data_IF_962234764426
#
_entry.id   IF_962234764426
#
_cell.length_a   1.000
_cell.length_b   1.000
_cell.length_c   1.000
_cell.angle_alpha   90.00
_cell.angle_beta   90.00
_cell.angle_gamma   90.00
#
_symmetry.space_group_name_H-M   'P 1'
#
loop_
_entity.id
_entity.type
_entity.pdbx_description
1 polymer ?
2 non-polymer ?
3 non-polymer ?
4 non-polymer ?
5 water ?
#
# COMPACT_ATOMS: atom_id res chain seq x y z
N UNK A 26 0.34 13.68 -20.73
CA UNK A 26 -0.16 12.30 -20.39
C UNK A 26 -1.64 12.26 -20.00
N UNK A 27 -2.21 11.06 -20.05
CA UNK A 27 -3.61 10.80 -19.68
C UNK A 27 -4.09 11.56 -18.42
N UNK A 28 -3.23 11.64 -17.41
CA UNK A 28 -3.59 12.18 -16.09
C UNK A 28 -2.69 13.33 -15.58
N UNK A 29 -1.78 13.80 -16.42
CA UNK A 29 -0.79 14.81 -16.01
C UNK A 29 -1.03 16.10 -16.80
N UNK A 30 -1.11 17.22 -16.09
CA UNK A 30 -1.34 18.53 -16.67
C UNK A 30 -0.03 19.16 -17.08
N UNK A 31 0.00 19.81 -18.25
CA UNK A 31 1.14 20.58 -18.70
C UNK A 31 0.81 22.06 -18.77
N UNK A 32 1.87 22.87 -18.76
CA UNK A 32 1.83 24.29 -19.09
C UNK A 32 1.21 25.16 -18.00
N UNK A 33 0.86 24.54 -16.88
CA UNK A 33 0.21 25.23 -15.77
C UNK A 33 1.06 25.09 -14.52
N UNK A 34 1.13 26.18 -13.76
CA UNK A 34 1.83 26.21 -12.49
C UNK A 34 0.91 25.61 -11.45
N UNK A 35 1.32 24.48 -10.82
CA UNK A 35 0.55 23.86 -9.75
C UNK A 35 0.25 24.79 -8.57
N UNK A 36 1.11 25.79 -8.36
CA UNK A 36 0.97 26.72 -7.25
C UNK A 36 0.02 27.89 -7.57
N UNK A 37 -0.53 27.89 -8.79
CA UNK A 37 -1.68 28.73 -9.12
C UNK A 37 -2.99 28.01 -8.72
N UNK A 38 -2.90 26.73 -8.34
CA UNK A 38 -4.05 25.95 -7.87
C UNK A 38 -3.93 25.47 -6.42
N UNK A 39 -2.71 25.13 -6.01
CA UNK A 39 -2.46 24.50 -4.71
C UNK A 39 -1.45 25.31 -3.93
N UNK A 40 -1.79 25.66 -2.68
CA UNK A 40 -0.89 26.44 -1.83
C UNK A 40 -0.19 25.52 -0.83
N UNK A 41 1.14 25.56 -0.82
CA UNK A 41 1.94 24.80 0.13
C UNK A 41 1.82 25.39 1.53
N UNK A 42 1.36 24.59 2.47
CA UNK A 42 1.22 24.98 3.88
C UNK A 42 2.48 24.62 4.67
N UNK A 43 3.06 23.46 4.36
CA UNK A 43 4.25 22.97 5.07
C UNK A 43 4.77 21.67 4.51
N UNK A 44 5.69 21.05 5.24
CA UNK A 44 6.28 19.77 4.85
C UNK A 44 5.68 18.63 5.68
N UNK A 45 5.38 17.51 5.01
CA UNK A 45 4.92 16.30 5.68
C UNK A 45 6.07 15.30 5.88
N UNK A 46 6.86 15.13 4.83
CA UNK A 46 8.05 14.29 4.87
C UNK A 46 9.06 14.63 3.79
N UNK A 47 10.06 13.77 3.66
CA UNK A 47 11.17 13.98 2.73
C UNK A 47 11.47 12.67 1.99
N UNK A 50 11.94 10.58 -4.73
CA UNK A 50 12.93 11.51 -5.25
C UNK A 50 12.51 12.97 -5.03
N UNK A 51 12.20 13.30 -3.76
CA UNK A 51 11.87 14.67 -3.36
C UNK A 51 11.34 14.83 -1.94
N UNK A 52 10.59 15.92 -1.73
CA UNK A 52 9.91 16.18 -0.47
C UNK A 52 8.41 16.02 -0.71
N UNK A 53 7.66 15.78 0.37
CA UNK A 53 6.18 15.77 0.33
C UNK A 53 5.65 16.93 1.18
N UNK A 54 4.76 17.73 0.58
CA UNK A 54 4.24 18.95 1.19
C UNK A 54 2.78 18.78 1.58
N UNK A 55 2.34 19.56 2.57
CA UNK A 55 0.92 19.70 2.87
C UNK A 55 0.46 20.84 2.00
N UNK A 56 -0.59 20.62 1.21
CA UNK A 56 -1.10 21.64 0.31
C UNK A 56 -2.57 21.89 0.58
N UNK A 57 -3.04 23.06 0.15
CA UNK A 57 -4.43 23.50 0.30
C UNK A 57 -4.88 24.12 -1.02
N UNK A 58 -6.02 23.65 -1.53
CA UNK A 58 -6.60 24.17 -2.73
C UNK A 58 -6.97 25.62 -2.49
N UNK A 59 -6.53 26.49 -3.40
CA UNK A 59 -6.73 27.93 -3.25
C UNK A 59 -8.19 28.30 -3.48
N UNK A 60 -8.89 27.53 -4.30
CA UNK A 60 -10.33 27.73 -4.52
C UNK A 60 -11.19 27.06 -3.45
N UNK A 61 -10.96 25.78 -3.18
CA UNK A 61 -11.90 24.97 -2.39
C UNK A 61 -11.47 24.68 -0.93
N UNK A 62 -10.24 25.04 -0.58
CA UNK A 62 -9.65 24.75 0.74
C UNK A 62 -9.41 23.27 1.04
N UNK A 63 -9.66 22.39 0.06
CA UNK A 63 -9.43 20.96 0.24
C UNK A 63 -7.92 20.73 0.44
N UNK A 64 -7.58 19.83 1.35
CA UNK A 64 -6.19 19.54 1.70
C UNK A 64 -5.62 18.39 0.87
N UNK A 65 -4.32 18.48 0.61
CA UNK A 65 -3.61 17.50 -0.21
C UNK A 65 -2.20 17.28 0.31
N UNK A 66 -1.68 16.09 0.07
CA UNK A 66 -0.24 15.88 0.12
C UNK A 66 0.27 16.11 -1.31
N UNK A 67 1.32 16.91 -1.44
CA UNK A 67 1.93 17.17 -2.74
C UNK A 67 3.33 16.56 -2.79
N UNK A 68 3.47 15.46 -3.51
CA UNK A 68 4.78 14.92 -3.88
C UNK A 68 5.33 15.77 -5.02
N UNK A 69 6.52 16.36 -4.83
CA UNK A 69 7.19 17.10 -5.88
C UNK A 69 8.49 16.35 -6.25
N UNK A 70 8.44 15.69 -7.40
CA UNK A 70 9.53 14.84 -7.86
C UNK A 70 10.39 15.55 -8.91
N UNK A 71 11.66 15.73 -8.59
CA UNK A 71 12.61 16.35 -9.52
C UNK A 71 12.92 15.40 -10.66
N UNK A 72 12.55 15.80 -11.87
CA UNK A 72 12.87 15.06 -13.09
C UNK A 72 13.92 15.86 -13.89
N UNK A 73 14.98 15.18 -14.33
CA UNK A 73 15.98 15.79 -15.20
C UNK A 73 15.35 16.07 -16.57
N UNK A 74 14.89 15.02 -17.23
CA UNK A 74 14.31 15.12 -18.58
C UNK A 74 12.84 14.67 -18.59
N UNK A 75 12.23 14.65 -19.78
CA UNK A 75 10.84 14.22 -19.94
C UNK A 75 10.69 12.69 -20.09
N UNK A 76 11.76 11.99 -20.44
CA UNK A 76 11.76 10.53 -20.50
C UNK A 76 11.55 9.91 -19.12
N UNK A 77 11.91 10.67 -18.08
CA UNK A 77 11.69 10.25 -16.68
C UNK A 77 10.22 10.16 -16.28
N UNK A 78 9.35 10.94 -16.93
CA UNK A 78 7.92 10.90 -16.63
C UNK A 78 7.35 9.49 -16.81
N UNK A 79 7.87 8.76 -17.80
CA UNK A 79 7.49 7.38 -18.05
C UNK A 79 7.68 6.49 -16.84
N UNK A 80 8.69 6.81 -16.02
CA UNK A 80 8.97 6.02 -14.82
C UNK A 80 7.94 6.23 -13.69
N UNK A 81 7.27 7.39 -13.69
CA UNK A 81 6.30 7.73 -12.63
C UNK A 81 4.86 7.55 -13.06
N UNK A 82 4.64 7.06 -14.27
CA UNK A 82 3.29 7.01 -14.86
C UNK A 82 2.44 5.84 -14.40
N UNK A 83 3.07 4.72 -14.07
CA UNK A 83 2.34 3.55 -13.58
C UNK A 83 1.73 3.86 -12.23
N UNK A 84 2.46 4.61 -11.41
CA UNK A 84 2.00 5.06 -10.10
C UNK A 84 0.76 5.93 -10.24
N UNK A 85 0.88 6.98 -11.04
CA UNK A 85 -0.20 7.91 -11.34
C UNK A 85 -1.44 7.21 -11.94
N UNK A 86 -1.22 6.26 -12.85
CA UNK A 86 -2.33 5.54 -13.46
C UNK A 86 -3.08 4.69 -12.45
N UNK A 87 -2.35 4.02 -11.56
CA UNK A 87 -2.95 3.26 -10.47
C UNK A 87 -3.82 4.15 -9.59
N UNK A 88 -3.27 5.26 -9.12
CA UNK A 88 -4.05 6.19 -8.29
C UNK A 88 -5.31 6.70 -8.98
N UNK A 89 -5.16 7.01 -10.27
CA UNK A 89 -6.25 7.53 -11.07
C UNK A 89 -7.31 6.47 -11.36
N UNK A 90 -6.89 5.22 -11.54
CA UNK A 90 -7.80 4.14 -11.93
C UNK A 90 -8.54 3.49 -10.75
N UNK A 91 -7.92 3.50 -9.56
CA UNK A 91 -8.53 2.89 -8.35
C UNK A 91 -9.66 3.71 -7.79
N UNK A 92 -10.70 3.03 -7.35
CA UNK A 92 -11.82 3.69 -6.68
C UNK A 92 -12.25 2.83 -5.49
N UNK A 93 -11.55 3.00 -4.38
CA UNK A 93 -11.83 2.23 -3.17
C UNK A 93 -11.67 3.14 -1.95
N UNK A 94 -12.55 3.00 -0.94
CA UNK A 94 -12.49 3.78 0.30
C UNK A 94 -11.15 3.73 1.07
N UNK A 95 -10.40 2.64 0.93
CA UNK A 95 -9.15 2.45 1.67
C UNK A 95 -7.91 2.57 0.81
N UNK A 96 -8.06 3.26 -0.33
CA UNK A 96 -6.95 3.62 -1.17
C UNK A 96 -7.03 5.12 -1.42
N UNK A 97 -5.90 5.80 -1.26
CA UNK A 97 -5.83 7.24 -1.49
C UNK A 97 -6.09 7.61 -2.94
N UNK A 98 -6.87 8.69 -3.13
CA UNK A 98 -7.20 9.17 -4.47
C UNK A 98 -6.23 10.22 -5.00
N UNK A 99 -6.10 10.23 -6.32
CA UNK A 99 -5.37 11.28 -7.04
C UNK A 99 -6.28 12.47 -7.16
N UNK A 100 -5.77 13.63 -6.76
CA UNK A 100 -6.51 14.92 -6.85
C UNK A 100 -6.07 15.74 -8.05
N UNK A 101 -4.82 15.55 -8.48
CA UNK A 101 -4.18 16.36 -9.52
C UNK A 101 -2.76 15.91 -9.75
N UNK A 102 -2.27 16.10 -10.96
CA UNK A 102 -0.85 15.96 -11.28
C UNK A 102 -0.47 17.04 -12.31
N UNK A 103 0.74 17.58 -12.17
CA UNK A 103 1.27 18.65 -13.04
C UNK A 103 2.72 18.37 -13.41
N UNK A 104 3.11 18.64 -14.65
CA UNK A 104 4.50 18.72 -15.04
C UNK A 104 4.80 20.19 -15.32
N UNK A 105 5.76 20.75 -14.60
CA UNK A 105 6.03 22.19 -14.64
C UNK A 105 7.45 22.48 -14.14
N UNK A 106 8.27 23.12 -14.98
CA UNK A 106 9.63 23.52 -14.61
C UNK A 106 10.42 22.35 -14.04
N UNK A 107 10.45 21.26 -14.79
CA UNK A 107 11.25 20.06 -14.45
C UNK A 107 10.84 19.32 -13.20
N UNK A 108 9.61 19.53 -12.73
CA UNK A 108 9.09 18.78 -11.60
C UNK A 108 7.76 18.12 -11.94
N UNK A 109 7.58 16.90 -11.46
CA UNK A 109 6.27 16.26 -11.47
C UNK A 109 5.64 16.46 -10.09
N UNK A 110 4.49 17.13 -10.08
CA UNK A 110 3.68 17.27 -8.87
C UNK A 110 2.57 16.23 -8.92
N UNK A 111 2.47 15.41 -7.87
CA UNK A 111 1.36 14.48 -7.71
C UNK A 111 0.64 14.91 -6.45
N UNK A 112 -0.64 15.26 -6.58
CA UNK A 112 -1.46 15.66 -5.43
C UNK A 112 -2.47 14.59 -5.06
N UNK A 113 -2.37 14.16 -3.81
CA UNK A 113 -2.99 12.93 -3.32
C UNK A 113 -3.88 13.31 -2.13
N UNK A 114 -4.99 12.61 -1.96
CA UNK A 114 -5.90 12.99 -0.89
C UNK A 114 -5.21 12.91 0.46
N UNK A 115 -5.67 13.78 1.34
CA UNK A 115 -5.03 14.02 2.61
C UNK A 115 -5.72 13.20 3.70
N UNK A 116 -4.89 12.55 4.51
CA UNK A 116 -5.31 11.72 5.63
C UNK A 116 -4.71 12.39 6.86
N UNK A 117 -5.58 13.02 7.64
CA UNK A 117 -5.15 13.97 8.69
C UNK A 117 -4.50 13.32 9.92
N UNK A 118 -4.62 12.00 10.06
CA UNK A 118 -4.04 11.26 11.19
C UNK A 118 -2.58 10.84 11.02
N UNK A 119 -2.06 10.87 9.80
CA UNK A 119 -0.66 10.51 9.56
C UNK A 119 -0.45 9.03 9.35
N UNK A 120 0.81 8.63 9.18
CA UNK A 120 1.16 7.22 8.95
C UNK A 120 1.11 6.44 10.26
N UNK A 121 0.77 5.15 10.18
CA UNK A 121 0.67 4.29 11.39
C UNK A 121 1.98 4.24 12.16
N UNK A 122 3.09 4.22 11.44
CA UNK A 122 4.40 4.10 12.07
C UNK A 122 4.82 5.39 12.79
N UNK A 123 4.45 6.53 12.21
CA UNK A 123 4.70 7.84 12.81
C UNK A 123 3.93 8.02 14.12
N UNK A 124 2.70 7.51 14.17
CA UNK A 124 1.88 7.50 15.40
C UNK A 124 2.49 6.66 16.53
N UNK A 125 2.98 5.47 16.18
CA UNK A 125 3.62 4.58 17.14
C UNK A 125 4.88 5.20 17.76
N UNK A 126 5.66 5.88 16.92
CA UNK A 126 6.88 6.55 17.37
C UNK A 126 6.60 7.79 18.24
N UNK A 127 5.58 8.56 17.89
CA UNK A 127 5.18 9.73 18.69
C UNK A 127 4.61 9.34 20.07
N UNK A 128 3.77 8.30 20.09
CA UNK A 128 3.21 7.77 21.35
C UNK A 128 4.19 6.85 22.08
N UNK A 129 5.24 6.41 21.38
CA UNK A 129 6.25 5.49 21.95
C UNK A 129 5.66 4.16 22.41
N UNK A 130 4.71 3.64 21.63
CA UNK A 130 4.10 2.35 21.91
C UNK A 130 3.49 1.74 20.66
N UNK A 131 3.33 0.41 20.65
CA UNK A 131 2.67 -0.24 19.53
C UNK A 131 1.15 -0.07 19.57
N UNK A 132 0.48 -0.48 18.51
CA UNK A 132 -0.98 -0.57 18.51
C UNK A 132 -1.38 -1.73 19.43
N UNK A 133 -2.60 -1.68 19.96
CA UNK A 133 -3.20 -2.84 20.66
C UNK A 133 -3.77 -3.78 19.62
N UNK A 134 -4.14 -4.98 20.04
CA UNK A 134 -4.64 -5.98 19.10
C UNK A 134 -5.93 -5.56 18.42
N UNK A 135 -6.82 -4.90 19.17
CA UNK A 135 -8.09 -4.44 18.61
C UNK A 135 -7.88 -3.32 17.57
N UNK A 136 -6.79 -2.56 17.73
CA UNK A 136 -6.40 -1.53 16.77
C UNK A 136 -5.80 -2.18 15.54
N UNK A 137 -4.97 -3.19 15.74
CA UNK A 137 -4.38 -3.94 14.64
C UNK A 137 -5.47 -4.60 13.79
N UNK A 138 -6.50 -5.17 14.43
CA UNK A 138 -7.60 -5.81 13.69
C UNK A 138 -8.31 -4.86 12.76
N UNK A 139 -8.56 -3.63 13.22
CA UNK A 139 -9.21 -2.62 12.37
C UNK A 139 -8.31 -2.27 11.16
N UNK A 140 -7.04 -1.97 11.42
CA UNK A 140 -6.11 -1.61 10.38
C UNK A 140 -5.94 -2.78 9.41
N UNK A 141 -5.75 -3.97 9.96
CA UNK A 141 -5.62 -5.18 9.16
C UNK A 141 -6.84 -5.37 8.28
N UNK A 142 -8.04 -5.29 8.86
CA UNK A 142 -9.28 -5.55 8.12
C UNK A 142 -9.47 -4.59 6.94
N UNK A 143 -9.22 -3.30 7.16
CA UNK A 143 -9.33 -2.28 6.13
C UNK A 143 -8.20 -2.32 5.10
N UNK A 144 -6.99 -2.63 5.56
CA UNK A 144 -5.85 -2.81 4.67
C UNK A 144 -6.06 -4.00 3.74
N UNK A 145 -6.59 -5.08 4.28
CA UNK A 145 -6.93 -6.27 3.52
C UNK A 145 -7.98 -5.99 2.43
N UNK A 146 -8.95 -5.15 2.76
CA UNK A 146 -9.98 -4.70 1.80
C UNK A 146 -9.36 -3.97 0.62
N UNK A 147 -8.40 -3.09 0.91
CA UNK A 147 -7.67 -2.35 -0.09
C UNK A 147 -6.88 -3.30 -1.00
N UNK A 148 -6.10 -4.17 -0.39
CA UNK A 148 -5.28 -5.16 -1.10
C UNK A 148 -6.08 -6.10 -1.96
N UNK A 149 -7.22 -6.54 -1.42
CA UNK A 149 -8.07 -7.47 -2.14
C UNK A 149 -8.57 -6.83 -3.42
N UNK A 150 -8.97 -5.55 -3.31
CA UNK A 150 -9.39 -4.75 -4.46
C UNK A 150 -8.28 -4.62 -5.52
N UNK A 151 -7.08 -4.30 -5.08
CA UNK A 151 -5.89 -4.23 -5.95
C UNK A 151 -5.65 -5.54 -6.68
N UNK A 152 -5.65 -6.64 -5.95
CA UNK A 152 -5.37 -7.95 -6.53
C UNK A 152 -6.44 -8.37 -7.53
N UNK A 153 -7.70 -8.11 -7.18
CA UNK A 153 -8.83 -8.27 -8.10
C UNK A 153 -8.63 -7.48 -9.40
N UNK A 154 -8.01 -6.29 -9.30
CA UNK A 154 -7.74 -5.42 -10.43
C UNK A 154 -6.31 -5.55 -11.00
N UNK A 155 -5.62 -6.64 -10.65
CA UNK A 155 -4.34 -7.05 -11.26
C UNK A 155 -3.19 -6.13 -10.89
N UNK A 156 -3.30 -5.49 -9.72
CA UNK A 156 -2.25 -4.63 -9.15
C UNK A 156 -1.56 -5.34 -7.96
N UNK A 157 -0.24 -5.33 -7.97
CA UNK A 157 0.56 -5.72 -6.80
C UNK A 157 1.10 -4.41 -6.19
N UNK A 158 0.86 -4.18 -4.90
CA UNK A 158 1.35 -2.98 -4.21
C UNK A 158 2.90 -2.92 -4.16
N UNK A 159 3.49 -3.99 -3.63
CA UNK A 159 4.94 -4.22 -3.61
C UNK A 159 5.76 -3.43 -2.56
N UNK A 160 5.13 -2.54 -1.83
CA UNK A 160 5.78 -1.82 -0.74
C UNK A 160 4.85 -1.62 0.46
N UNK A 161 4.14 -2.67 0.86
CA UNK A 161 3.26 -2.58 2.01
C UNK A 161 4.11 -2.57 3.30
N UNK A 162 3.78 -1.62 4.17
CA UNK A 162 4.42 -1.41 5.46
C UNK A 162 3.58 -0.39 6.21
N UNK A 163 3.81 -0.25 7.51
CA UNK A 163 3.01 0.65 8.36
C UNK A 163 3.18 2.11 7.96
N UNK A 164 4.33 2.45 7.39
CA UNK A 164 4.59 3.78 6.86
C UNK A 164 3.77 4.18 5.66
N UNK A 165 3.10 3.22 5.02
CA UNK A 165 2.23 3.47 3.86
C UNK A 165 0.74 3.20 4.14
N UNK A 166 0.40 3.09 5.40
CA UNK A 166 -0.96 2.99 5.88
C UNK A 166 -1.21 4.30 6.63
N UNK A 167 -2.20 5.06 6.20
CA UNK A 167 -2.46 6.39 6.72
C UNK A 167 -3.81 6.42 7.41
N UNK A 168 -3.87 7.12 8.53
CA UNK A 168 -5.11 7.30 9.30
C UNK A 168 -5.84 8.54 8.86
N UNK A 169 -7.16 8.42 8.68
CA UNK A 169 -8.05 9.57 8.50
C UNK A 169 -8.50 10.16 9.85
N UNK A 170 -9.10 11.35 9.81
CA UNK A 170 -9.70 11.99 11.00
C UNK A 170 -10.82 11.13 11.62
N UNK A 171 -11.48 10.32 10.80
CA UNK A 171 -12.60 9.48 11.26
C UNK A 171 -12.23 8.09 11.79
N UNK A 172 -10.93 7.79 11.89
CA UNK A 172 -10.47 6.50 12.39
C UNK A 172 -10.41 5.37 11.37
N UNK A 173 -10.51 5.73 10.09
CA UNK A 173 -10.32 4.76 9.01
C UNK A 173 -8.89 4.82 8.50
N UNK A 174 -8.53 3.90 7.62
CA UNK A 174 -7.22 3.93 6.99
C UNK A 174 -7.32 4.04 5.47
N UNK A 175 -6.26 4.57 4.88
CA UNK A 175 -6.07 4.49 3.45
C UNK A 175 -4.65 3.98 3.16
N UNK A 176 -4.55 3.12 2.15
CA UNK A 176 -3.29 2.59 1.65
C UNK A 176 -2.69 3.57 0.65
N UNK A 177 -1.38 3.78 0.71
CA UNK A 177 -0.69 4.75 -0.14
C UNK A 177 0.63 4.23 -0.67
N UNK A 178 1.23 5.07 -1.52
CA UNK A 178 2.53 4.87 -2.16
C UNK A 178 2.60 3.71 -3.16
N UNK A 179 2.28 4.00 -4.41
CA UNK A 179 2.33 3.01 -5.47
C UNK A 179 3.53 3.24 -6.36
N UNK A 180 4.59 3.80 -5.78
CA UNK A 180 5.82 4.12 -6.46
C UNK A 180 6.53 2.96 -7.12
N UNK A 181 6.39 1.75 -6.57
CA UNK A 181 6.98 0.55 -7.16
C UNK A 181 5.94 -0.56 -7.43
N UNK A 182 4.67 -0.21 -7.42
CA UNK A 182 3.62 -1.16 -7.76
C UNK A 182 3.68 -1.64 -9.22
N UNK A 183 3.18 -2.86 -9.43
CA UNK A 183 2.96 -3.44 -10.75
C UNK A 183 1.45 -3.47 -11.06
N UNK A 184 1.09 -3.08 -12.28
CA UNK A 184 -0.29 -3.14 -12.78
C UNK A 184 -0.27 -4.02 -14.03
N UNK A 185 -0.89 -5.19 -13.93
CA UNK A 185 -0.79 -6.21 -14.97
C UNK A 185 -1.95 -6.20 -15.97
N UNK A 186 -2.74 -5.14 -15.99
CA UNK A 186 -3.95 -5.07 -16.83
C UNK A 186 -3.66 -4.94 -18.31
N UNK A 187 -2.69 -4.11 -18.67
CA UNK A 187 -2.32 -3.88 -20.08
C UNK A 187 -1.54 -5.08 -20.67
N UNK A 188 -0.74 -5.75 -19.82
CA UNK A 188 0.04 -6.93 -20.22
C UNK A 188 -0.85 -8.22 -20.31
N UNK A 189 -1.87 -8.31 -19.46
CA UNK A 189 -2.94 -9.31 -19.60
C UNK A 189 -3.78 -9.07 -20.86
N UNK A 190 -4.16 -7.81 -21.10
CA UNK A 190 -4.87 -7.41 -22.33
C UNK A 190 -4.08 -7.79 -23.60
N UNK A 191 -2.79 -7.48 -23.61
CA UNK A 191 -1.90 -7.84 -24.72
C UNK A 191 -1.70 -9.35 -24.83
N UNK A 192 -1.69 -10.04 -23.70
CA UNK A 192 -1.51 -11.50 -23.66
C UNK A 192 -2.76 -12.29 -24.13
N UNK A 193 -3.94 -11.87 -23.68
CA UNK A 193 -5.21 -12.53 -24.10
C UNK A 193 -5.54 -12.31 -25.60
N UNK A 194 -4.76 -11.48 -26.27
CA UNK A 194 -4.99 -11.06 -27.66
C UNK A 194 -4.31 -12.05 -28.60
N UNK A 195 -5.09 -12.65 -29.51
CA UNK A 195 -4.54 -13.44 -30.61
C UNK A 195 -5.47 -13.39 -31.85
N UNK A 196 -4.93 -13.85 -32.99
CA UNK A 196 -5.68 -13.91 -34.25
C UNK A 196 -5.40 -15.25 -34.91
N UNK A 197 -6.35 -15.74 -35.70
CA UNK A 197 -6.20 -17.06 -36.30
C UNK A 197 -6.25 -18.16 -35.26
N UNK A 198 -6.20 -19.39 -35.72
CA UNK A 198 -6.47 -20.55 -34.88
C UNK A 198 -5.20 -20.95 -34.12
N UNK A 199 -5.25 -20.92 -32.77
CA UNK A 199 -4.01 -21.13 -32.02
C UNK A 199 -3.77 -22.61 -31.65
N UNK A 200 -3.35 -23.37 -32.66
CA UNK A 200 -3.10 -24.81 -32.53
C UNK A 200 -1.91 -25.10 -31.61
N UNK A 201 -1.01 -24.13 -31.46
CA UNK A 201 0.25 -24.28 -30.75
C UNK A 201 0.18 -23.74 -29.31
N UNK A 202 -1.00 -23.34 -28.85
CA UNK A 202 -1.16 -22.67 -27.57
C UNK A 202 -1.06 -23.67 -26.41
N UNK A 203 -0.21 -23.36 -25.44
CA UNK A 203 -0.01 -24.20 -24.27
C UNK A 203 -1.30 -24.24 -23.45
N UNK A 204 -1.62 -25.40 -22.87
CA UNK A 204 -2.87 -25.53 -22.11
C UNK A 204 -3.03 -24.57 -20.94
N UNK A 205 -1.91 -24.15 -20.34
CA UNK A 205 -1.96 -23.20 -19.22
C UNK A 205 -2.30 -21.80 -19.73
N UNK A 206 -2.00 -21.52 -21.00
CA UNK A 206 -2.40 -20.26 -21.64
C UNK A 206 -3.86 -20.34 -22.07
N UNK A 207 -4.28 -21.48 -22.62
CA UNK A 207 -5.68 -21.77 -22.90
C UNK A 207 -6.57 -21.56 -21.66
N UNK A 208 -6.13 -22.08 -20.52
CA UNK A 208 -6.89 -22.08 -19.29
C UNK A 208 -6.75 -20.80 -18.44
N UNK A 209 -5.99 -19.83 -18.95
CA UNK A 209 -5.76 -18.55 -18.27
C UNK A 209 -5.03 -18.75 -16.94
N UNK A 210 -3.98 -19.56 -17.00
CA UNK A 210 -3.18 -19.94 -15.83
C UNK A 210 -1.70 -19.56 -16.06
N UNK A 211 -1.52 -18.44 -16.75
CA UNK A 211 -0.22 -17.78 -16.87
C UNK A 211 0.06 -17.12 -15.53
N UNK A 212 1.26 -16.56 -15.36
CA UNK A 212 1.61 -15.91 -14.08
C UNK A 212 0.81 -14.63 -13.75
N UNK A 213 0.22 -14.00 -14.77
CA UNK A 213 -0.53 -12.74 -14.61
C UNK A 213 -1.87 -12.95 -13.90
N UNK A 214 -2.47 -14.11 -14.15
CA UNK A 214 -3.79 -14.44 -13.62
C UNK A 214 -3.71 -15.29 -12.37
N UNK A 215 -2.57 -15.95 -12.17
CA UNK A 215 -2.39 -16.78 -10.99
C UNK A 215 -2.02 -15.93 -9.77
N UNK A 216 -2.40 -16.38 -8.57
CA UNK A 216 -2.14 -15.67 -7.32
C UNK A 216 -0.67 -15.46 -6.95
N UNK A 217 0.22 -16.28 -7.51
CA UNK A 217 1.59 -16.42 -7.05
C UNK A 217 2.28 -15.09 -6.71
N UNK A 218 2.35 -14.19 -7.69
CA UNK A 218 3.05 -12.91 -7.54
C UNK A 218 2.31 -11.91 -6.65
N UNK A 219 0.98 -11.96 -6.64
CA UNK A 219 0.16 -11.13 -5.72
C UNK A 219 0.36 -11.51 -4.23
N UNK A 220 0.71 -12.77 -3.99
CA UNK A 220 0.93 -13.24 -2.61
C UNK A 220 2.14 -12.60 -1.92
N UNK A 221 3.04 -11.97 -2.67
CA UNK A 221 4.10 -11.19 -2.04
C UNK A 221 3.54 -10.11 -1.11
N UNK A 222 2.44 -9.48 -1.51
CA UNK A 222 1.72 -8.52 -0.65
C UNK A 222 1.19 -9.12 0.66
N UNK A 223 0.81 -10.39 0.62
CA UNK A 223 0.26 -11.10 1.80
C UNK A 223 1.33 -11.34 2.87
N UNK A 224 2.52 -11.75 2.44
CA UNK A 224 3.66 -11.81 3.32
C UNK A 224 3.94 -10.44 3.98
N UNK A 225 3.96 -9.37 3.18
CA UNK A 225 4.22 -8.02 3.70
C UNK A 225 3.17 -7.50 4.67
N UNK A 226 1.91 -7.88 4.46
CA UNK A 226 0.83 -7.62 5.43
C UNK A 226 1.21 -8.20 6.79
N UNK A 227 1.60 -9.48 6.81
CA UNK A 227 2.09 -10.18 7.99
C UNK A 227 3.21 -9.48 8.73
N UNK A 228 4.23 -9.03 8.00
CA UNK A 228 5.33 -8.27 8.62
C UNK A 228 4.84 -6.92 9.17
N UNK A 229 3.93 -6.26 8.44
CA UNK A 229 3.29 -5.02 8.90
C UNK A 229 2.49 -5.22 10.20
N UNK A 230 1.81 -6.35 10.32
CA UNK A 230 1.09 -6.68 11.55
C UNK A 230 2.02 -6.82 12.76
N UNK A 231 3.16 -7.50 12.57
CA UNK A 231 4.16 -7.60 13.62
C UNK A 231 4.76 -6.21 13.92
N UNK A 232 5.06 -5.44 12.87
CA UNK A 232 5.55 -4.06 13.02
C UNK A 232 4.59 -3.18 13.84
N UNK A 233 3.30 -3.33 13.62
CA UNK A 233 2.27 -2.63 14.43
C UNK A 233 2.14 -3.16 15.87
N UNK A 234 2.48 -4.44 16.06
CA UNK A 234 2.43 -5.10 17.38
C UNK A 234 3.66 -4.78 18.24
N UNK A 235 4.78 -4.46 17.59
CA UNK A 235 6.08 -4.28 18.25
C UNK A 235 6.82 -3.00 17.85
N UNK A 236 6.12 -2.08 17.19
CA UNK A 236 6.67 -0.79 16.71
C UNK A 236 7.65 -0.92 15.53
N UNK A 237 8.55 -1.87 15.57
CA UNK A 237 9.50 -2.05 14.46
C UNK A 237 9.34 -3.43 13.85
N UNK A 238 9.72 -3.58 12.56
CA UNK A 238 9.54 -4.87 11.90
C UNK A 238 10.60 -5.85 12.39
N UNK A 239 10.35 -7.15 12.19
CA UNK A 239 11.40 -8.15 12.43
C UNK A 239 12.74 -7.79 11.76
N UNK A 240 13.81 -8.05 12.51
CA UNK A 240 15.22 -7.89 12.12
C UNK A 240 15.74 -6.43 12.12
N UNK A 241 14.98 -5.53 12.75
CA UNK A 241 15.32 -4.11 12.81
C UNK A 241 16.64 -3.85 13.53
N UNK A 242 17.10 -4.80 14.35
CA UNK A 242 18.34 -4.66 15.08
C UNK A 242 19.60 -5.09 14.29
N UNK A 243 19.42 -5.84 13.21
CA UNK A 243 20.55 -6.29 12.41
C UNK A 243 21.14 -5.16 11.57
N UNK A 244 22.41 -5.32 11.17
CA UNK A 244 22.99 -4.52 10.11
C UNK A 244 22.09 -4.68 8.90
N UNK A 245 21.63 -3.56 8.29
CA UNK A 245 20.81 -3.64 7.09
C UNK A 245 21.30 -4.61 6.01
N UNK A 246 22.62 -4.76 5.88
CA UNK A 246 23.23 -5.66 4.90
C UNK A 246 22.88 -7.15 5.10
N UNK A 247 22.46 -7.50 6.31
CA UNK A 247 22.16 -8.88 6.69
C UNK A 247 20.68 -9.26 6.56
N UNK A 248 19.81 -8.27 6.40
CA UNK A 248 18.36 -8.48 6.49
C UNK A 248 17.80 -9.45 5.41
N UNK A 249 18.18 -9.24 4.15
CA UNK A 249 17.74 -10.14 3.06
C UNK A 249 18.22 -11.57 3.30
N UNK A 250 19.47 -11.73 3.66
CA UNK A 250 20.00 -13.04 4.07
C UNK A 250 19.22 -13.71 5.23
N UNK A 251 18.94 -12.95 6.27
CA UNK A 251 18.15 -13.42 7.39
C UNK A 251 16.74 -13.89 6.97
N UNK A 252 16.06 -13.13 6.11
CA UNK A 252 14.74 -13.54 5.58
C UNK A 252 14.84 -14.91 4.86
N UNK A 253 15.81 -15.03 3.96
CA UNK A 253 16.09 -16.27 3.24
C UNK A 253 16.40 -17.46 4.16
N UNK A 254 17.28 -17.27 5.15
CA UNK A 254 17.73 -18.35 6.05
C UNK A 254 16.70 -18.81 7.06
N UNK A 255 15.92 -17.88 7.58
CA UNK A 255 15.13 -18.13 8.78
C UNK A 255 13.76 -18.68 8.45
N UNK A 256 13.19 -19.39 9.41
CA UNK A 256 11.76 -19.63 9.43
C UNK A 256 11.06 -18.27 9.46
N UNK A 257 9.77 -18.24 9.10
CA UNK A 257 9.05 -16.97 9.17
C UNK A 257 9.00 -16.40 10.58
N UNK A 258 8.98 -15.05 10.68
CA UNK A 258 8.97 -14.45 12.01
C UNK A 258 7.65 -14.68 12.74
N UNK A 259 7.72 -14.63 14.07
CA UNK A 259 6.58 -14.74 14.95
C UNK A 259 6.59 -13.55 15.92
N UNK A 260 5.48 -13.34 16.62
CA UNK A 260 5.44 -12.30 17.65
C UNK A 260 6.42 -12.63 18.78
N UNK A 261 7.19 -11.63 19.20
CA UNK A 261 8.25 -11.77 20.22
C UNK A 261 7.71 -12.22 21.57
N UNK A 262 6.56 -11.69 21.95
CA UNK A 262 5.92 -11.98 23.23
C UNK A 262 4.53 -12.55 22.99
N UNK A 263 4.47 -13.82 22.53
CA UNK A 263 3.21 -14.40 22.06
C UNK A 263 2.05 -14.54 23.06
N UNK A 264 2.35 -14.48 24.37
CA UNK A 264 1.29 -14.50 25.39
C UNK A 264 0.45 -13.22 25.37
N UNK A 265 1.01 -12.13 24.83
CA UNK A 265 0.30 -10.84 24.70
C UNK A 265 -0.84 -10.82 23.68
N UNK A 266 -0.92 -11.86 22.84
CA UNK A 266 -1.70 -11.81 21.63
C UNK A 266 -2.67 -12.98 21.54
N UNK A 267 -3.83 -12.75 20.94
CA UNK A 267 -4.82 -13.82 20.82
C UNK A 267 -4.35 -14.88 19.83
N UNK A 268 -4.93 -16.07 19.97
CA UNK A 268 -4.74 -17.18 19.05
C UNK A 268 -5.18 -16.86 17.64
N UNK A 269 -6.17 -15.98 17.49
CA UNK A 269 -6.63 -15.55 16.17
C UNK A 269 -5.64 -14.63 15.46
N UNK A 270 -4.98 -13.77 16.21
CA UNK A 270 -3.87 -12.95 15.70
C UNK A 270 -2.77 -13.89 15.20
N UNK A 271 -2.30 -14.78 16.08
CA UNK A 271 -1.19 -15.68 15.72
C UNK A 271 -1.52 -16.64 14.56
N UNK A 272 -2.77 -17.10 14.50
CA UNK A 272 -3.22 -17.97 13.41
C UNK A 272 -3.28 -17.21 12.07
N UNK A 273 -3.81 -15.99 12.10
CA UNK A 273 -3.81 -15.10 10.95
C UNK A 273 -2.40 -14.90 10.40
N UNK A 274 -1.45 -14.56 11.27
CA UNK A 274 -0.05 -14.41 10.88
C UNK A 274 0.51 -15.63 10.18
N UNK A 275 0.19 -16.82 10.68
CA UNK A 275 0.74 -18.05 10.09
C UNK A 275 0.26 -18.28 8.66
N UNK A 276 -0.94 -17.79 8.33
CA UNK A 276 -1.49 -17.90 6.98
C UNK A 276 -0.83 -16.93 5.99
N UNK A 277 -0.31 -15.82 6.51
CA UNK A 277 0.42 -14.80 5.74
C UNK A 277 1.89 -15.12 5.61
N UNK A 278 2.48 -15.52 6.73
CA UNK A 278 3.91 -15.73 6.89
C UNK A 278 4.23 -17.20 6.73
N UNK A 279 4.05 -17.63 5.49
CA UNK A 279 4.20 -18.99 5.05
C UNK A 279 5.15 -18.94 3.85
N UNK A 280 6.32 -19.56 3.94
CA UNK A 280 7.32 -19.51 2.86
C UNK A 280 6.91 -20.30 1.61
N UNK A 281 6.09 -21.33 1.78
CA UNK A 281 5.50 -22.02 0.65
C UNK A 281 4.37 -21.15 0.10
N UNK A 282 4.61 -20.52 -1.05
CA UNK A 282 3.69 -19.54 -1.60
C UNK A 282 2.32 -20.16 -1.94
N UNK A 283 2.33 -21.37 -2.47
CA UNK A 283 1.10 -22.10 -2.77
C UNK A 283 0.23 -22.32 -1.53
N UNK A 284 0.87 -22.62 -0.40
CA UNK A 284 0.14 -22.82 0.88
C UNK A 284 -0.30 -21.51 1.54
N UNK A 285 0.42 -20.42 1.26
CA UNK A 285 0.09 -19.10 1.78
C UNK A 285 -1.27 -18.66 1.28
N UNK A 286 -2.03 -17.99 2.15
CA UNK A 286 -3.42 -17.62 1.83
C UNK A 286 -3.47 -16.42 0.89
N UNK A 287 -4.54 -16.35 0.10
CA UNK A 287 -4.88 -15.19 -0.71
C UNK A 287 -5.66 -14.20 0.15
N UNK A 288 -5.73 -12.96 -0.30
CA UNK A 288 -6.52 -11.92 0.38
C UNK A 288 -7.97 -12.35 0.51
N UNK A 289 -8.47 -12.99 -0.53
CA UNK A 289 -9.81 -13.54 -0.55
C UNK A 289 -10.06 -14.53 0.60
N UNK A 290 -9.15 -15.50 0.75
CA UNK A 290 -9.21 -16.45 1.87
C UNK A 290 -9.09 -15.75 3.23
N UNK A 291 -8.16 -14.79 3.33
CA UNK A 291 -7.93 -14.06 4.57
C UNK A 291 -9.12 -13.24 5.07
N UNK A 292 -9.96 -12.75 4.16
CA UNK A 292 -11.15 -11.97 4.50
C UNK A 292 -12.21 -12.78 5.29
N UNK A 293 -12.12 -14.11 5.18
CA UNK A 293 -13.01 -15.01 5.91
C UNK A 293 -12.46 -15.40 7.28
N UNK A 294 -11.25 -14.96 7.61
CA UNK A 294 -10.62 -15.28 8.89
C UNK A 294 -11.26 -14.48 10.04
N UNK A 295 -11.45 -15.13 11.21
CA UNK A 295 -12.08 -14.45 12.35
C UNK A 295 -11.31 -13.24 12.90
N UNK A 296 -10.03 -13.10 12.60
CA UNK A 296 -9.23 -11.96 13.06
C UNK A 296 -9.67 -10.66 12.35
N UNK A 297 -10.16 -10.75 11.12
CA UNK A 297 -10.64 -9.56 10.41
C UNK A 297 -12.17 -9.46 10.39
N UNK A 298 -12.87 -10.31 11.14
CA UNK A 298 -14.33 -10.19 11.23
C UNK A 298 -14.69 -9.18 12.33
N UNK A 299 -14.47 -7.91 11.98
CA UNK A 299 -14.81 -6.76 12.82
C UNK A 299 -15.49 -5.72 11.94
N UNK A 300 -16.24 -4.81 12.57
CA UNK A 300 -17.01 -3.81 11.83
C UNK A 300 -17.10 -2.45 12.54
N UNK A 301 -16.15 -2.16 13.44
CA UNK A 301 -16.09 -0.87 14.10
C UNK A 301 -14.67 -0.35 14.21
N UNK A 302 -14.50 0.93 13.91
CA UNK A 302 -13.20 1.59 13.98
C UNK A 302 -12.99 2.34 15.29
N UNK A 303 -13.83 2.06 16.29
CA UNK A 303 -13.77 2.75 17.58
C UNK A 303 -12.36 2.73 18.19
N UNK A 304 -11.66 1.55 18.19
CA UNK A 304 -10.28 1.53 18.68
C UNK A 304 -9.31 2.51 18.01
N UNK A 305 -9.46 2.73 16.70
CA UNK A 305 -8.63 3.72 15.99
C UNK A 305 -9.05 5.17 16.31
N UNK A 306 -10.34 5.42 16.49
CA UNK A 306 -10.81 6.74 16.90
C UNK A 306 -10.24 7.14 18.27
N UNK A 307 -10.10 6.16 19.16
CA UNK A 307 -9.52 6.34 20.48
C UNK A 307 -8.00 6.59 20.39
N UNK A 308 -7.34 5.88 19.48
CA UNK A 308 -5.91 6.07 19.24
C UNK A 308 -5.59 7.47 18.68
N UNK A 309 -6.29 7.90 17.62
CA UNK A 309 -5.99 9.20 17.01
C UNK A 309 -6.36 10.35 17.94
N UNK A 310 -7.41 10.18 18.75
CA UNK A 310 -7.79 11.19 19.73
C UNK A 310 -6.74 11.36 20.83
N UNK A 311 -6.07 10.26 21.20
CA UNK A 311 -4.98 10.27 22.18
C UNK A 311 -3.76 11.04 21.65
N UNK A 312 -3.43 10.87 20.38
CA UNK A 312 -2.41 11.67 19.71
C UNK A 312 -2.98 13.01 19.21
N UNK A 313 -3.74 13.72 20.06
CA UNK A 313 -4.37 14.99 19.67
C UNK A 313 -5.04 15.65 20.87
#
# INVERSE_FOLDING_TARGET
>A
MHHHHHHSSGVDLGTENLYFQSMKQYEHVTRDLNPEDFWEIIGELGDGAFGKVYKAQNKETSVLAAAKVIDTKSEEELEDYMVEIDILASCDHPNIVKLLDAFYYENNLWILIEFCAGGAVDAVMLELERPLTESQIQVVCKQTLDALNYLHDNKIIHRDLKAGNILFTLDGDIKLADFGVSAKNTRTIQRRDSFIGTPYWMAPEVVMCETSKDRPYDYKADVWSLGITLIEMAEIEPPHHELNPMRVLLKIAKSEPPTLAQPSRWSSNFKDFLKKCLEKNVDARWTTSQLLQHPFVTVDSNKPIRELIAEAKAEVTEEVEDGKE
#
